data_IF_744734761723
#
_entry.id   IF_744734761723
#
_cell.length_a   1.000
_cell.length_b   1.000
_cell.length_c   1.000
_cell.angle_alpha   90.00
_cell.angle_beta   90.00
_cell.angle_gamma   90.00
#
_symmetry.space_group_name_H-M   'P 1'
#
loop_
_entity.id
_entity.type
_entity.pdbx_description
1 polymer ?
#
# COMPACT_ATOMS: atom_id res chain seq x y z
N UNK A 1 34.76 -1.97 43.93
CA UNK A 1 35.22 -2.16 42.50
C UNK A 1 33.90 -1.97 41.73
N UNK A 2 33.84 -0.84 40.52
CA UNK A 2 32.31 -0.98 40.09
C UNK A 2 32.52 -1.38 39.09
N UNK A 3 31.67 -2.56 39.15
CA UNK A 3 31.11 -3.74 37.71
C UNK A 3 29.82 -3.37 37.43
N UNK A 4 29.30 -1.86 36.46
CA UNK A 4 28.01 -1.87 36.41
C UNK A 4 28.30 -1.06 34.81
N UNK A 5 29.49 -0.33 34.00
CA UNK A 5 29.93 0.00 33.15
C UNK A 5 29.22 -1.10 32.13
N UNK A 6 28.44 -0.68 30.79
CA UNK A 6 28.14 -1.44 30.11
C UNK A 6 29.31 -1.16 29.22
N UNK A 7 30.23 -2.45 28.88
CA UNK A 7 31.47 -2.29 27.57
C UNK A 7 31.01 -1.48 26.68
N UNK A 8 31.90 -0.69 26.25
CA UNK A 8 31.41 0.29 24.61
C UNK A 8 30.90 -0.74 23.52
N UNK A 9 30.09 -0.43 23.47
CA UNK A 9 29.02 -1.30 22.26
C UNK A 9 30.72 -1.09 20.79
N UNK A 10 31.20 -2.01 20.70
CA UNK A 10 32.05 -1.77 19.47
C UNK A 10 31.13 -1.10 18.15
N UNK A 11 31.72 -0.04 17.91
CA UNK A 11 31.35 0.90 16.40
C UNK A 11 30.80 0.20 15.32
N UNK A 12 29.45 0.09 15.50
CA UNK A 12 28.67 -0.43 14.35
C UNK A 12 29.04 -0.14 12.99
N UNK A 13 30.08 -0.44 12.45
CA UNK A 13 30.47 0.32 10.98
C UNK A 13 29.84 -0.42 9.87
N UNK A 14 29.47 0.44 9.50
CA UNK A 14 28.16 -0.05 8.65
C UNK A 14 28.98 -0.57 7.52
N UNK A 15 30.07 0.03 6.63
CA UNK A 15 30.51 -0.15 6.12
C UNK A 15 31.10 -1.95 5.98
N UNK A 16 31.08 -2.87 6.77
CA UNK A 16 31.41 -3.77 6.46
C UNK A 16 30.05 -4.90 6.18
N UNK A 17 29.10 -4.00 5.91
CA UNK A 17 27.99 -4.70 5.60
C UNK A 17 27.74 -4.33 3.94
N UNK A 18 28.47 -3.55 3.17
CA UNK A 18 28.14 -3.12 1.64
C UNK A 18 28.16 -4.34 0.72
N UNK A 19 27.26 -4.24 -0.28
CA UNK A 19 27.24 -4.71 -1.53
C UNK A 19 28.57 -4.28 -2.69
N UNK A 20 28.95 -5.28 -3.09
CA UNK A 20 30.10 -4.77 -4.55
C UNK A 20 29.42 -4.32 -5.40
N UNK A 21 28.14 -4.64 -5.63
CA UNK A 21 27.29 -4.38 -7.49
C UNK A 21 26.78 -3.43 -7.08
N UNK A 22 26.00 -2.55 -7.76
CA UNK A 22 24.72 -1.95 -7.70
C UNK A 22 23.11 -2.64 -7.71
N UNK A 23 23.51 -3.86 -8.59
CA UNK A 23 22.40 -4.17 -8.33
C UNK A 23 22.13 -5.20 -7.33
N UNK A 24 22.88 -5.51 -5.99
CA UNK A 24 22.84 -6.49 -5.38
C UNK A 24 22.54 -5.33 -4.27
N UNK A 25 22.89 -4.25 -4.10
CA UNK A 25 22.40 -2.83 -3.16
C UNK A 25 21.04 -2.41 -3.67
N UNK A 26 20.72 -2.53 -4.86
CA UNK A 26 19.34 -2.28 -5.36
C UNK A 26 18.09 -3.44 -4.86
N UNK A 27 18.84 -4.64 -4.85
CA UNK A 27 17.84 -5.78 -4.54
C UNK A 27 18.09 -5.51 -2.42
N UNK A 28 19.04 -5.19 -1.95
CA UNK A 28 18.67 -4.89 -1.03
C UNK A 28 17.82 -3.69 -0.43
N UNK A 29 18.07 -3.05 -1.53
CA UNK A 29 17.01 -1.99 -0.75
C UNK A 29 15.81 -2.08 0.05
N UNK A 30 15.48 -3.28 -2.30
CA UNK A 30 13.99 -3.61 -1.87
C UNK A 30 13.49 -4.65 -1.21
N UNK A 31 14.24 -5.24 -0.60
CA UNK A 31 13.69 -6.35 0.29
C UNK A 31 14.23 -6.05 1.66
N UNK A 32 15.12 -4.95 1.81
CA UNK A 32 15.36 -4.42 3.43
C UNK A 32 15.63 -2.75 3.38
N UNK A 33 15.26 -2.31 2.62
CA UNK A 33 14.97 -0.46 2.54
C UNK A 33 16.42 0.19 2.67
N UNK A 34 17.46 -0.72 2.67
CA UNK A 34 18.67 -0.06 2.21
C UNK A 34 19.90 -1.09 1.42
N UNK A 35 20.88 0.06 0.98
CA UNK A 35 21.40 -0.79 0.06
C UNK A 35 22.76 -1.50 0.29
N UNK A 36 22.77 -2.08 1.53
CA UNK A 36 23.83 -3.05 2.17
C UNK A 36 22.78 -3.75 3.20
N UNK A 37 23.57 -4.94 4.11
CA UNK A 37 22.59 -5.90 4.31
C UNK A 37 22.19 -5.68 5.72
N UNK A 38 21.28 -5.12 6.06
CA UNK A 38 21.12 -4.70 7.66
C UNK A 38 19.59 -4.35 7.61
N UNK A 39 18.85 -5.32 8.38
CA UNK A 39 17.34 -4.55 8.46
C UNK A 39 17.07 -3.84 9.51
N UNK A 40 16.19 -2.97 9.92
CA UNK A 40 15.94 -2.03 10.98
C UNK A 40 14.53 -2.50 10.77
N UNK A 41 13.89 -2.96 11.95
CA UNK A 41 12.42 -2.97 12.29
C UNK A 41 11.84 -1.57 12.94
N UNK A 42 10.50 -1.68 12.29
CA UNK A 42 10.23 -0.62 12.35
C UNK A 42 9.68 0.21 11.10
N UNK A 43 8.82 1.55 10.94
CA UNK A 43 8.13 2.21 10.42
C UNK A 43 9.48 2.79 9.25
N UNK A 44 9.22 2.90 7.60
CA UNK A 44 10.82 2.91 6.91
C UNK A 44 9.97 4.35 6.67
N UNK A 45 8.89 4.77 6.85
CA UNK A 45 8.50 6.75 6.83
C UNK A 45 9.17 6.98 8.04
N UNK A 46 9.21 6.44 9.04
CA UNK A 46 9.62 7.01 10.23
C UNK A 46 11.04 7.13 10.72
N UNK A 47 11.79 6.20 9.92
CA UNK A 47 12.81 6.07 9.68
C UNK A 47 13.42 7.10 8.64
N UNK A 48 13.02 7.69 7.90
CA UNK A 48 13.50 8.43 6.77
C UNK A 48 14.22 7.63 5.75
N UNK A 49 13.63 6.57 5.51
CA UNK A 49 13.99 5.51 4.23
C UNK A 49 14.37 5.98 2.58
N UNK A 50 12.49 6.70 2.45
CA UNK A 50 12.45 7.12 1.47
C UNK A 50 13.29 8.53 1.32
N UNK A 51 14.30 8.59 0.75
CA UNK A 51 15.25 9.75 0.85
C UNK A 51 16.01 9.41 -0.98
N UNK A 52 16.24 9.67 -2.12
CA UNK A 52 16.97 9.48 -3.05
C UNK A 52 18.20 9.72 -2.83
N UNK A 53 19.08 9.80 -1.66
CA UNK A 53 19.93 9.38 -1.30
C UNK A 53 20.64 8.59 -0.59
N UNK A 54 19.37 7.65 -0.05
CA UNK A 54 19.73 6.44 0.36
C UNK A 54 19.35 5.10 -0.68
N UNK A 55 19.13 6.14 -2.00
CA UNK A 55 19.01 4.49 -3.14
C UNK A 55 19.84 4.95 -4.39
N UNK A 56 21.32 5.72 -3.91
CA UNK A 56 22.03 6.18 -5.10
C UNK A 56 22.45 5.14 -6.10
N UNK A 57 22.42 3.71 -5.97
CA UNK A 57 22.29 2.37 -7.18
C UNK A 57 21.95 2.68 -8.19
N UNK A 58 20.70 3.18 -8.19
CA UNK A 58 19.53 3.70 -9.47
C UNK A 58 19.98 4.88 -10.08
N UNK A 59 20.65 5.79 -9.63
CA UNK A 59 21.66 6.51 -10.02
C UNK A 59 22.31 6.17 -11.05
N UNK A 60 23.59 5.46 -10.39
CA UNK A 60 24.73 4.86 -10.84
C UNK A 60 24.95 3.83 -11.94
N UNK A 61 23.24 3.00 -11.89
CA UNK A 61 22.90 2.07 -13.09
C UNK A 61 21.85 2.60 -14.25
N UNK A 62 21.59 3.95 -14.02
CA UNK A 62 21.38 5.05 -14.67
C UNK A 62 21.98 5.43 -15.90
N UNK A 63 23.32 5.73 -15.53
CA UNK A 63 24.45 6.30 -16.07
C UNK A 63 25.55 5.49 -16.70
N UNK A 64 25.39 4.02 -16.53
CA UNK A 64 25.58 2.94 -17.32
C UNK A 64 25.16 2.96 -18.46
N UNK A 65 25.38 2.78 -20.07
CA UNK A 65 24.73 3.19 -20.60
C UNK A 65 24.10 1.46 -21.29
N UNK A 66 24.66 0.04 -20.65
CA UNK A 66 24.21 -0.76 -21.08
C UNK A 66 23.57 -1.47 -19.97
N UNK A 67 23.45 -0.72 -18.96
CA UNK A 67 22.69 -1.33 -17.91
C UNK A 67 21.08 -0.16 -17.39
N UNK A 68 20.68 0.77 -18.22
CA UNK A 68 20.21 2.10 -18.27
C UNK A 68 18.57 0.92 -17.43
N UNK A 69 18.19 -0.53 -18.23
CA UNK A 69 17.02 -1.02 -18.18
C UNK A 69 17.07 -1.44 -16.76
N UNK A 70 18.69 -2.23 -16.55
CA UNK A 70 18.12 -3.08 -15.25
C UNK A 70 17.77 -3.01 -14.32
N UNK A 71 17.72 -1.45 -13.60
CA UNK A 71 16.67 -0.97 -12.40
C UNK A 71 15.43 -1.59 -12.22
N UNK A 72 14.42 -1.78 -13.77
CA UNK A 72 13.31 -1.96 -13.82
C UNK A 72 12.94 -3.43 -13.97
N UNK A 73 13.95 -3.84 -14.65
CA UNK A 73 14.10 -5.83 -14.12
C UNK A 73 14.26 -6.60 -13.15
N UNK A 74 15.06 -5.49 -11.97
CA UNK A 74 15.26 -5.45 -10.65
C UNK A 74 14.02 -5.13 -10.41
N UNK A 75 13.18 -4.63 -10.37
CA UNK A 75 11.88 -4.06 -9.81
C UNK A 75 10.93 -5.11 -10.23
N UNK A 76 11.03 -5.72 -11.47
CA UNK A 76 9.81 -6.85 -11.71
C UNK A 76 10.16 -8.12 -11.23
N UNK A 77 11.48 -8.32 -10.95
CA UNK A 77 12.06 -9.61 -10.77
C UNK A 77 11.17 -10.06 -9.08
N UNK A 78 11.44 -8.68 -8.38
CA UNK A 78 11.17 -8.74 -6.94
C UNK A 78 9.64 -8.46 -6.90
N UNK A 79 9.03 -7.88 -7.65
CA UNK A 79 7.73 -7.61 -7.57
C UNK A 79 6.63 -9.11 -8.15
N UNK A 80 7.20 -9.78 -8.75
CA UNK A 80 6.77 -11.03 -9.36
C UNK A 80 7.21 -12.07 -8.34
N UNK A 81 8.42 -12.13 -7.59
CA UNK A 81 8.66 -13.20 -6.78
C UNK A 81 7.76 -12.98 -5.52
N UNK A 82 6.59 -11.74 -5.23
CA UNK A 82 5.82 -11.78 -4.08
C UNK A 82 6.70 -12.11 -2.49
N UNK A 83 8.12 -11.55 -2.79
CA UNK A 83 8.68 -11.70 -0.99
C UNK A 83 8.94 -10.32 -0.79
N UNK A 84 9.10 -9.85 -1.41
CA UNK A 84 9.41 -7.96 -0.93
C UNK A 84 8.36 -7.74 0.42
N UNK A 85 8.88 -7.66 1.66
CA UNK A 85 8.03 -7.09 2.92
C UNK A 85 7.64 -6.09 3.37
N UNK A 86 8.09 -5.05 2.39
CA UNK A 86 7.46 -3.94 2.42
C UNK A 86 7.62 -3.40 1.34
N UNK A 87 6.01 -3.28 0.47
CA UNK A 87 6.01 -2.91 -0.41
C UNK A 87 6.09 -1.15 -1.37
N UNK A 88 6.45 -0.51 -0.31
CA UNK A 88 6.80 0.79 -0.53
C UNK A 88 8.40 0.93 -1.01
N UNK A 89 8.94 -0.01 -0.54
CA UNK A 89 10.20 -0.11 -1.30
C UNK A 89 10.12 0.21 -2.82
N UNK A 90 9.51 -1.07 -3.39
CA UNK A 90 9.00 -1.55 -4.97
C UNK A 90 8.86 0.16 -5.67
N UNK A 91 7.32 0.54 -4.81
CA UNK A 91 7.26 2.23 -5.03
C UNK A 91 7.98 3.32 -5.15
N UNK A 92 8.89 3.21 -4.35
CA UNK A 92 9.87 4.06 -4.04
C UNK A 92 10.98 3.98 -4.84
N UNK A 93 11.35 2.77 -5.50
CA UNK A 93 12.57 2.66 -6.40
C UNK A 93 12.06 3.05 -7.80
N UNK A 94 10.76 2.64 -7.79
CA UNK A 94 10.14 2.91 -9.28
C UNK A 94 9.70 4.36 -9.61
N UNK A 95 9.18 5.07 -8.20
CA UNK A 95 9.23 6.78 -8.36
C UNK A 95 10.77 7.29 -8.72
N UNK A 96 11.86 6.65 -8.06
CA UNK A 96 13.46 7.39 -7.99
C UNK A 96 13.54 6.92 -10.09
N UNK A 97 13.30 5.75 -10.58
CA UNK A 97 13.44 5.57 -11.85
C UNK A 97 12.64 6.35 -12.92
N UNK A 98 11.18 6.42 -12.42
CA UNK A 98 10.75 7.55 -13.44
C UNK A 98 10.76 8.94 -13.27
N UNK A 99 12.35 9.46 -11.96
CA UNK A 99 12.21 10.77 -12.69
C UNK A 99 14.14 10.84 -12.48
N UNK A 100 14.77 9.79 -13.06
CA UNK A 100 16.15 10.08 -13.22
C UNK A 100 16.50 10.44 -14.55
N UNK A 101 17.80 11.40 -14.83
CA UNK A 101 17.77 12.36 -15.02
C UNK A 101 18.82 11.97 -16.37
N UNK A 102 19.56 11.06 -15.73
CA UNK A 102 21.00 10.04 -16.68
C UNK A 102 20.18 9.56 -18.31
N UNK A 103 19.17 8.76 -18.02
CA UNK A 103 18.37 8.07 -18.72
C UNK A 103 17.05 8.25 -18.89
N UNK A 104 16.73 8.56 -20.06
CA UNK A 104 15.40 8.66 -20.48
C UNK A 104 14.59 7.07 -21.08
N UNK A 105 14.84 6.67 -21.25
CA UNK A 105 14.36 5.11 -21.41
C UNK A 105 14.19 4.55 -20.21
N UNK A 106 14.96 5.10 -19.12
CA UNK A 106 14.80 3.99 -17.97
C UNK A 106 13.01 5.15 -17.83
N UNK A 107 13.06 6.38 -17.65
CA UNK A 107 11.92 7.20 -17.42
C UNK A 107 10.68 5.95 -17.88
N UNK A 108 11.27 6.03 -19.21
CA UNK A 108 9.70 5.48 -19.83
C UNK A 108 9.66 4.05 -19.69
N UNK A 109 10.05 3.32 -19.88
CA UNK A 109 9.93 1.94 -18.98
C UNK A 109 9.58 1.68 -17.67
N UNK A 110 9.73 2.97 -16.23
CA UNK A 110 9.21 3.27 -15.12
C UNK A 110 7.54 3.54 -15.25
N UNK A 111 7.73 4.44 -16.17
CA UNK A 111 6.06 4.63 -16.42
C UNK A 111 5.22 4.01 -16.72
N UNK A 112 5.72 2.61 -17.59
CA UNK A 112 4.47 2.07 -18.60
C UNK A 112 4.78 0.94 -17.23
N UNK A 113 4.82 0.80 -16.49
CA UNK A 113 4.91 -0.35 -15.32
C UNK A 113 4.14 -0.07 -14.10
N UNK A 114 3.80 1.54 -14.34
CA UNK A 114 3.20 2.01 -13.28
C UNK A 114 1.48 1.49 -13.07
N UNK A 115 0.85 1.13 -14.01
CA UNK A 115 -0.14 0.46 -13.92
C UNK A 115 -0.66 -0.92 -13.37
N UNK A 116 0.82 -1.52 -13.81
CA UNK A 116 1.16 -3.20 -13.30
C UNK A 116 1.55 -2.84 -11.67
N UNK A 117 2.40 -2.38 -11.37
CA UNK A 117 3.15 -2.24 -9.79
C UNK A 117 2.01 -1.63 -8.63
N UNK A 118 1.54 -0.53 -9.66
CA UNK A 118 0.22 0.13 -8.56
C UNK A 118 -0.82 0.48 -8.87
N UNK A 119 -1.09 -1.47 -9.04
CA UNK A 119 -2.43 -1.46 -9.06
C UNK A 119 -3.89 -0.97 -8.39
N UNK A 120 -3.17 -0.94 -7.01
CA UNK A 120 -4.32 -0.42 -6.21
C UNK A 120 -4.48 0.92 -6.44
N UNK A 121 -4.89 1.54 -5.49
CA UNK A 121 -5.09 3.46 -5.36
C UNK A 121 -4.33 3.53 -4.38
N UNK A 122 -4.05 3.23 -3.13
CA UNK A 122 -3.15 3.22 -2.21
C UNK A 122 -1.39 3.12 -2.95
N UNK A 123 -1.54 2.21 -3.52
CA UNK A 123 -0.05 1.96 -4.14
C UNK A 123 0.16 3.01 -5.49
N UNK A 124 -0.62 3.77 -6.06
CA UNK A 124 -0.98 4.62 -6.91
C UNK A 124 -0.52 5.85 -5.92
N UNK A 125 -1.15 5.95 -5.27
CA UNK A 125 -1.27 7.50 -4.36
C UNK A 125 -0.26 7.52 -4.09
N UNK A 126 0.82 6.60 -3.33
CA UNK A 126 1.93 6.25 -2.77
C UNK A 126 2.91 6.83 -3.88
N UNK A 127 3.06 6.53 -5.07
CA UNK A 127 4.03 6.45 -6.29
C UNK A 127 3.82 8.16 -6.75
N UNK A 128 2.81 8.85 -6.44
CA UNK A 128 2.38 10.02 -6.96
C UNK A 128 3.03 11.07 -5.80
N UNK A 129 2.96 10.41 -4.65
CA UNK A 129 3.84 11.44 -3.41
C UNK A 129 5.46 11.40 -3.66
N UNK A 130 5.90 10.13 -3.71
CA UNK A 130 6.91 10.15 -3.85
C UNK A 130 7.60 10.23 -5.59
N UNK A 131 6.96 10.36 -6.65
CA UNK A 131 6.94 11.26 -7.62
C UNK A 131 7.39 12.95 -7.57
N UNK A 132 6.18 13.54 -6.73
CA UNK A 132 6.01 14.86 -6.88
C UNK A 132 7.06 15.33 -5.20
N UNK A 133 7.54 14.52 -4.37
CA UNK A 133 8.29 15.05 -3.84
C UNK A 133 10.00 14.94 -4.40
N UNK A 134 10.21 13.77 -4.81
CA UNK A 134 11.55 14.10 -5.88
C UNK A 134 11.29 15.23 -6.52
N UNK A 135 10.23 15.39 -7.23
CA UNK A 135 10.52 16.59 -8.18
C UNK A 135 10.85 17.94 -7.71
N UNK A 136 9.94 17.97 -6.32
CA UNK A 136 10.81 19.58 -5.64
C UNK A 136 11.76 19.54 -5.03
N UNK A 137 12.39 18.04 -4.73
CA UNK A 137 13.75 18.34 -4.44
C UNK A 137 15.09 18.02 -5.37
N UNK A 138 16.15 18.55 -5.39
CA UNK A 138 17.44 18.03 -6.17
C UNK A 138 17.89 17.13 -5.90
N UNK A 139 17.12 16.33 -6.86
CA UNK A 139 17.45 15.10 -6.33
C UNK A 139 18.62 14.11 -7.26
N UNK A 140 19.76 14.75 -7.42
CA UNK A 140 20.91 14.30 -7.70
C UNK A 140 22.18 14.59 -6.93
N UNK A 141 22.69 13.80 -6.32
CA UNK A 141 23.94 14.33 -5.88
C UNK A 141 25.31 14.92 -6.35
N UNK A 142 24.93 14.86 -7.99
CA UNK A 142 26.06 14.97 -8.71
C UNK A 142 25.49 16.70 -9.79
N UNK A 143 24.74 17.05 -9.81
CA UNK A 143 24.08 17.84 -11.29
C UNK A 143 23.02 18.79 -10.64
N UNK A 144 23.02 19.57 -10.03
CA UNK A 144 21.92 20.79 -9.10
C UNK A 144 20.70 20.51 -10.25
N UNK A 145 19.70 19.96 -10.56
CA UNK A 145 18.44 20.58 -11.15
C UNK A 145 17.86 21.29 -10.93
N UNK A 146 16.99 22.56 -11.61
CA UNK A 146 16.25 23.56 -10.74
C UNK A 146 14.50 22.73 -10.38
N UNK A 147 14.53 23.00 -9.20
CA UNK A 147 12.72 22.14 -8.75
C UNK A 147 11.98 22.52 -9.45
N UNK A 148 11.39 21.11 -10.24
CA UNK A 148 10.08 21.93 -11.18
C UNK A 148 8.71 21.27 -10.24
N UNK A 149 8.18 22.01 -10.85
CA UNK A 149 6.49 21.76 -10.18
C UNK A 149 5.90 19.69 -10.56
N UNK A 150 7.06 18.89 -11.29
CA UNK A 150 7.02 17.47 -11.02
C UNK A 150 5.48 17.65 -12.35
N UNK A 151 5.20 18.02 -12.67
CA UNK A 151 3.85 17.04 -13.76
C UNK A 151 4.31 17.26 -15.04
N UNK A 152 5.22 17.18 -15.61
CA UNK A 152 5.83 16.93 -17.00
C UNK A 152 4.76 16.06 -17.76
N UNK A 153 5.29 15.87 -19.32
CA UNK A 153 4.15 14.90 -20.21
C UNK A 153 4.53 14.06 -19.66
N UNK A 154 5.61 13.12 -19.24
CA UNK A 154 5.57 11.43 -19.14
C UNK A 154 4.81 11.37 -17.70
N UNK A 155 4.90 12.21 -16.68
CA UNK A 155 4.18 11.68 -15.56
C UNK A 155 2.33 11.87 -15.46
N UNK A 156 1.88 12.87 -16.51
CA UNK A 156 0.68 13.31 -17.08
C UNK A 156 0.14 12.11 -17.33
N UNK A 157 0.92 11.76 -18.79
CA UNK A 157 0.31 10.32 -20.07
C UNK A 157 0.87 9.28 -18.78
N UNK A 158 1.69 8.65 -17.83
CA UNK A 158 1.53 7.54 -16.87
C UNK A 158 0.27 7.65 -16.04
N UNK A 159 -0.01 8.97 -15.49
CA UNK A 159 -1.31 8.98 -14.48
C UNK A 159 -2.47 8.65 -15.42
N UNK A 160 -2.60 9.61 -16.76
CA UNK A 160 -3.81 9.20 -17.18
C UNK A 160 -3.92 7.78 -17.84
N UNK A 161 -3.36 7.22 -18.28
CA UNK A 161 -2.78 5.79 -18.87
C UNK A 161 -3.15 5.02 -17.16
N UNK A 162 -3.36 5.21 -16.08
CA UNK A 162 -3.62 4.53 -14.85
C UNK A 162 -5.21 4.86 -14.84
N UNK A 163 -5.75 5.99 -14.83
CA UNK A 163 -6.76 5.77 -15.18
C UNK A 163 -7.99 5.41 -16.01
N UNK A 164 -7.28 5.80 -17.30
CA UNK A 164 -8.21 5.31 -18.50
C UNK A 164 -8.22 3.70 -18.80
N UNK A 165 -7.09 3.23 -18.47
CA UNK A 165 -6.83 1.95 -18.88
C UNK A 165 -7.93 0.55 -17.65
N UNK A 166 -8.89 1.38 -16.91
CA UNK A 166 -8.90 0.33 -15.82
C UNK A 166 -10.45 0.51 -16.86
N UNK A 167 -11.23 -0.83 -16.43
CA UNK A 167 -12.97 -0.88 -16.62
C UNK A 167 -13.35 0.40 -16.09
N UNK A 168 -14.68 0.84 -15.99
CA UNK A 168 -15.18 1.58 -15.32
C UNK A 168 -15.54 1.32 -13.77
N UNK A 169 -16.16 0.28 -13.85
CA UNK A 169 -16.87 -0.65 -12.46
C UNK A 169 -15.61 -0.70 -11.52
N UNK A 170 -14.50 -0.99 -12.09
CA UNK A 170 -13.13 -1.48 -11.36
C UNK A 170 -12.90 -0.15 -10.83
N UNK A 171 -12.60 1.03 -11.47
CA UNK A 171 -12.18 2.48 -11.17
C UNK A 171 -12.85 3.26 -10.10
N UNK A 172 -14.25 2.57 -10.42
CA UNK A 172 -15.04 3.16 -9.48
C UNK A 172 -15.05 2.30 -8.35
N UNK A 173 -14.74 1.73 -7.69
CA UNK A 173 -14.89 0.67 -6.87
C UNK A 173 -13.06 1.37 -5.96
N UNK A 174 -11.83 1.78 -7.01
CA UNK A 174 -10.43 2.03 -6.28
C UNK A 174 -10.81 3.39 -5.91
N UNK A 175 -11.44 4.65 -6.60
CA UNK A 175 -11.77 5.71 -6.18
C UNK A 175 -13.07 6.23 -4.84
N UNK A 176 -13.87 5.04 -4.92
CA UNK A 176 -14.83 5.21 -3.90
C UNK A 176 -14.25 4.09 -2.40
N UNK A 177 -12.96 3.47 -2.64
CA UNK A 177 -12.68 2.75 -1.52
C UNK A 177 -11.50 3.29 -1.11
N UNK A 178 -10.38 4.35 -1.82
CA UNK A 178 -9.56 5.04 -0.71
C UNK A 178 -9.36 6.34 -2.06
N UNK A 179 -10.53 7.70 -1.17
CA UNK A 179 -10.54 8.89 -1.31
C UNK A 179 -9.24 9.81 -1.74
N UNK A 180 -8.42 9.30 -0.77
CA UNK A 180 -7.05 9.80 -0.36
C UNK A 180 -6.18 9.36 0.37
N UNK A 181 -4.63 8.95 0.45
CA UNK A 181 -4.37 8.73 1.28
C UNK A 181 -2.55 9.44 0.83
N UNK A 182 -1.67 9.44 2.25
CA UNK A 182 -0.44 9.97 2.17
C UNK A 182 -0.32 11.70 1.70
N UNK A 183 -1.73 12.20 2.06
CA UNK A 183 -1.86 13.40 1.93
C UNK A 183 -2.31 14.37 0.59
N UNK A 184 -2.33 13.22 -0.58
CA UNK A 184 -3.09 13.24 -1.71
C UNK A 184 -4.31 12.59 -2.00
N UNK A 185 -5.20 13.32 -2.83
CA UNK A 185 -6.34 12.82 -3.01
C UNK A 185 -6.53 12.60 -4.29
N UNK A 186 -7.59 11.50 -5.23
CA UNK A 186 -7.63 11.24 -6.28
C UNK A 186 -7.76 12.69 -7.25
N UNK A 187 -8.98 13.66 -6.59
CA UNK A 187 -9.09 15.04 -6.96
C UNK A 187 -7.93 16.10 -7.00
N UNK A 188 -6.95 15.84 -6.65
CA UNK A 188 -5.56 16.78 -6.96
C UNK A 188 -5.06 16.06 -8.10
N UNK A 189 -5.24 14.79 -8.16
CA UNK A 189 -3.99 14.46 -9.22
C UNK A 189 -4.85 14.51 -10.30
N UNK A 190 -6.31 13.98 -10.54
CA UNK A 190 -6.56 14.49 -12.21
C UNK A 190 -6.77 15.77 -12.01
N UNK A 191 -6.95 16.87 -11.28
CA UNK A 191 -6.64 18.48 -11.50
C UNK A 191 -5.26 18.74 -12.44
N UNK A 192 -4.24 17.68 -11.65
CA UNK A 192 -2.76 18.10 -12.01
C UNK A 192 -2.52 17.32 -13.59
N UNK A 193 -3.32 16.12 -13.75
CA UNK A 193 -3.04 15.44 -14.77
C UNK A 193 -4.02 15.41 -16.24
N UNK A 194 -5.04 16.00 -15.84
CA UNK A 194 -6.36 16.40 -16.82
C UNK A 194 -6.56 15.07 -17.76
N UNK A 195 -7.23 14.21 -16.96
CA UNK A 195 -7.42 13.10 -17.51
C UNK A 195 -8.99 13.09 -18.83
N UNK A 196 -8.74 13.37 -20.39
CA UNK A 196 -9.48 13.36 -21.16
C UNK A 196 -10.34 11.86 -21.19
N UNK A 197 -11.71 11.85 -20.77
CA UNK A 197 -12.44 10.32 -20.70
C UNK A 197 -13.00 10.26 -22.18
N UNK A 198 -12.82 8.80 -22.79
CA UNK A 198 -12.84 8.34 -23.64
C UNK A 198 -14.16 7.69 -23.61
N UNK A 199 -14.77 7.33 -22.55
CA UNK A 199 -16.63 6.84 -22.58
C UNK A 199 -17.45 7.51 -21.71
N UNK A 200 -18.62 7.43 -21.44
CA UNK A 200 -19.54 8.39 -20.87
C UNK A 200 -19.25 8.16 -18.83
N UNK A 201 -18.93 6.59 -18.93
CA UNK A 201 -18.85 5.33 -17.59
C UNK A 201 -17.51 6.32 -17.08
N UNK A 202 -16.57 6.70 -17.84
CA UNK A 202 -14.92 7.38 -17.37
C UNK A 202 -15.46 8.98 -17.20
N UNK A 203 -16.64 9.42 -17.96
CA UNK A 203 -16.26 10.82 -17.94
C UNK A 203 -17.48 10.84 -16.69
N UNK A 204 -18.05 10.52 -15.82
CA UNK A 204 -19.09 9.95 -14.67
C UNK A 204 -18.20 9.98 -14.03
N UNK A 205 -17.62 8.85 -13.68
CA UNK A 205 -16.13 8.96 -12.38
C UNK A 205 -15.11 10.07 -12.63
N UNK A 206 -15.12 10.60 -13.66
CA UNK A 206 -13.98 11.63 -13.11
C UNK A 206 -14.77 13.09 -12.66
N UNK A 207 -16.13 13.00 -13.24
CA UNK A 207 -16.96 13.85 -12.77
C UNK A 207 -17.23 14.07 -11.15
N UNK A 208 -17.44 13.07 -10.92
CA UNK A 208 -17.98 12.46 -9.65
C UNK A 208 -16.37 12.60 -8.43
N UNK A 209 -15.44 12.04 -8.93
CA UNK A 209 -13.91 12.82 -8.29
C UNK A 209 -13.72 14.35 -8.00
N UNK A 210 -14.59 15.00 -9.04
CA UNK A 210 -14.27 16.39 -8.98
C UNK A 210 -15.53 17.34 -8.72
N UNK A 211 -16.15 16.84 -8.72
CA UNK A 211 -17.51 17.71 -8.40
C UNK A 211 -18.73 17.01 -7.12
N UNK A 212 -18.51 15.49 -6.53
CA UNK A 212 -19.42 14.62 -5.89
C UNK A 212 -20.18 13.88 -6.64
N UNK A 213 -21.46 13.32 -6.09
CA UNK A 213 -22.47 12.60 -6.14
C UNK A 213 -23.45 12.99 -6.63
N UNK A 214 -23.59 14.44 -6.14
CA UNK A 214 -24.96 15.42 -6.09
C UNK A 214 -24.78 15.95 -7.90
N UNK A 215 -23.87 16.60 -8.15
CA UNK A 215 -23.43 16.90 -9.19
C UNK A 215 -23.54 16.25 -10.24
N UNK A 216 -22.65 14.80 -9.98
CA UNK A 216 -22.85 13.89 -10.91
C UNK A 216 -24.17 13.41 -11.25
N UNK A 217 -24.84 13.01 -10.66
CA UNK A 217 -26.58 12.76 -10.59
C UNK A 217 -26.87 14.27 -11.35
N UNK A 218 -27.24 15.45 -10.97
CA UNK A 218 -27.43 16.41 -12.19
C UNK A 218 -27.30 16.31 -13.42
N UNK A 219 -26.01 15.48 -13.85
CA UNK A 219 -25.72 15.81 -15.41
C UNK A 219 -25.88 14.70 -15.76
N UNK A 220 -26.23 13.39 -15.39
CA UNK A 220 -26.00 12.04 -15.59
C UNK A 220 -27.33 10.84 -15.35
N UNK A 221 -28.30 11.84 -14.51
CA UNK A 221 -29.36 11.03 -13.77
C UNK A 221 -30.27 10.20 -14.48
N UNK A 222 -30.33 10.86 -15.87
CA UNK A 222 -31.31 10.31 -16.72
C UNK A 222 -30.50 9.50 -17.92
N UNK A 223 -28.94 9.23 -17.28
CA UNK A 223 -28.22 8.57 -18.28
C UNK A 223 -28.27 6.91 -18.15
N UNK A 224 -29.20 5.88 -19.06
CA UNK A 224 -29.26 4.75 -18.49
C UNK A 224 -27.79 3.92 -18.76
N UNK A 225 -26.69 4.64 -19.34
CA UNK A 225 -25.54 3.92 -19.86
C UNK A 225 -24.61 3.62 -18.45
N UNK A 226 -24.84 4.58 -17.36
CA UNK A 226 -24.29 5.07 -16.53
C UNK A 226 -25.17 4.51 -14.77
N UNK A 227 -25.87 4.41 -15.38
CA UNK A 227 -27.26 4.22 -14.29
C UNK A 227 -26.37 3.19 -12.85
N UNK A 228 -25.90 2.32 -13.49
CA UNK A 228 -25.28 1.49 -12.59
C UNK A 228 -24.40 1.50 -11.29
N UNK A 229 -23.64 2.25 -12.71
CA UNK A 229 -22.01 3.28 -11.86
C UNK A 229 -22.51 4.21 -10.60
N UNK A 230 -23.33 5.08 -11.13
CA UNK A 230 -24.13 6.14 -10.26
C UNK A 230 -24.64 5.24 -8.79
N UNK A 231 -25.76 4.29 -9.18
CA UNK A 231 -26.06 2.87 -8.30
C UNK A 231 -24.96 2.80 -7.46
N UNK A 232 -23.84 2.30 -8.02
CA UNK A 232 -23.17 1.90 -6.96
C UNK A 232 -22.31 2.64 -6.31
N UNK A 233 -21.97 4.16 -6.57
CA UNK A 233 -21.50 5.28 -5.91
C UNK A 233 -22.35 6.06 -5.02
N UNK A 234 -23.52 5.92 -5.09
CA UNK A 234 -24.46 5.93 -4.27
C UNK A 234 -24.64 5.37 -2.93
N UNK A 235 -24.61 3.38 -3.20
CA UNK A 235 -24.50 2.80 -2.08
C UNK A 235 -23.13 2.57 -1.32
N UNK A 236 -22.23 3.61 -1.80
CA UNK A 236 -20.80 3.72 -0.86
C UNK A 236 -21.39 5.11 -0.56
N UNK A 237 -21.29 5.80 -0.99
CA UNK A 237 -21.63 7.03 -0.30
C UNK A 237 -23.49 7.25 1.07
N UNK A 238 -23.75 6.20 0.78
CA UNK A 238 -25.00 6.05 1.68
C UNK A 238 -24.26 5.54 3.02
N UNK A 239 -23.53 4.48 2.59
CA UNK A 239 -22.99 3.53 3.97
C UNK A 239 -21.81 4.71 4.62
N UNK A 240 -21.18 5.82 3.80
CA UNK A 240 -20.26 6.71 4.51
C UNK A 240 -21.18 7.58 5.49
N UNK A 241 -21.92 8.08 4.79
CA UNK A 241 -22.99 9.37 5.71
C UNK A 241 -23.54 8.41 6.51
N UNK A 242 -24.04 7.30 6.67
CA UNK A 242 -24.99 6.29 7.83
C UNK A 242 -24.21 6.63 9.45
N UNK A 243 -25.18 7.12 10.12
CA UNK A 243 -24.65 7.25 11.50
C UNK A 243 -25.75 5.95 12.64
N UNK A 244 -25.88 5.24 12.22
CA UNK A 244 -26.49 4.58 13.04
C UNK A 244 -25.73 2.83 12.54
N UNK A 245 -25.00 2.40 13.57
CA UNK A 245 -24.32 1.19 14.00
C UNK A 245 -24.61 0.10 13.11
N UNK A 246 -25.76 -0.19 13.59
CA UNK A 246 -26.58 -1.29 13.03
C UNK A 246 -27.16 -1.35 12.11
N UNK A 247 -27.68 -0.24 10.89
CA UNK A 247 -27.98 0.06 9.88
C UNK A 247 -26.70 0.07 8.82
N UNK A 248 -25.51 0.47 9.50
CA UNK A 248 -23.58 0.79 8.40
C UNK A 248 -23.64 -0.62 8.18
N UNK A 249 -23.74 -1.53 9.56
CA UNK A 249 -23.35 -3.36 9.69
C UNK A 249 -24.38 -4.11 8.83
N UNK A 250 -25.29 -3.85 8.37
CA UNK A 250 -26.25 -4.41 7.57
C UNK A 250 -26.11 -4.00 5.96
N UNK A 251 -25.60 -2.65 5.78
CA UNK A 251 -25.32 -2.22 4.35
C UNK A 251 -23.94 -2.66 4.11
N UNK A 252 -23.00 -2.97 4.93
CA UNK A 252 -21.61 -3.14 4.93
C UNK A 252 -21.66 -4.88 4.30
N UNK A 253 -22.66 -5.29 4.88
CA UNK A 253 -22.85 -6.90 4.32
C UNK A 253 -23.80 -6.39 3.35
N UNK A 254 -24.94 -5.63 3.12
CA UNK A 254 -25.49 -6.51 1.83
C UNK A 254 -24.70 -5.61 0.32
N UNK A 255 -23.42 -4.76 0.34
CA UNK A 255 -22.70 -4.03 -0.05
C UNK A 255 -21.49 -4.75 -0.43
N UNK A 256 -21.36 -5.93 0.23
CA UNK A 256 -19.75 -6.47 0.58
C UNK A 256 -18.60 -5.79 0.44
N UNK A 257 -18.89 -4.28 1.71
CA UNK A 257 -17.79 -3.36 1.67
C UNK A 257 -16.83 -3.80 2.51
N UNK A 258 -15.75 -3.42 1.86
CA UNK A 258 -14.63 -3.87 3.00
C UNK A 258 -14.18 -2.79 3.94
N UNK A 259 -13.09 -2.92 4.55
CA UNK A 259 -12.97 -2.10 5.93
C UNK A 259 -11.97 -1.09 5.71
N UNK A 260 -11.62 -0.39 4.21
CA UNK A 260 -11.19 0.64 3.45
C UNK A 260 -12.65 1.47 3.35
N UNK A 261 -13.95 1.01 3.52
CA UNK A 261 -14.75 1.86 3.48
C UNK A 261 -15.49 2.24 4.41
N UNK A 262 -15.03 1.90 5.71
CA UNK A 262 -15.49 2.36 6.58
C UNK A 262 -15.09 3.90 7.18
N UNK A 263 -15.93 4.71 7.81
CA UNK A 263 -15.58 5.65 8.58
C UNK A 263 -14.87 5.71 9.37
N UNK A 264 -13.79 6.55 10.03
CA UNK A 264 -12.98 6.49 10.75
C UNK A 264 -13.27 6.02 12.72
N UNK A 265 -15.08 7.17 12.68
CA UNK A 265 -15.64 7.39 13.64
C UNK A 265 -16.58 5.49 14.11
N UNK A 266 -16.84 5.05 13.26
CA UNK A 266 -17.03 3.71 12.97
C UNK A 266 -16.20 2.35 13.40
N UNK A 267 -14.99 2.64 13.40
CA UNK A 267 -14.16 1.88 13.34
C UNK A 267 -13.75 1.35 15.32
N UNK A 268 -14.79 2.08 16.17
CA UNK A 268 -14.81 1.59 17.14
C UNK A 268 -16.21 0.83 17.49
N UNK A 269 -17.27 0.28 16.47
CA UNK A 269 -18.08 -0.33 16.72
C UNK A 269 -18.16 -2.04 16.70
N UNK A 270 -18.39 -2.38 17.77
CA UNK A 270 -18.57 -3.67 17.38
C UNK A 270 -19.42 -4.54 16.41
N UNK A 271 -20.24 -3.55 16.23
CA UNK A 271 -21.70 -4.07 15.14
C UNK A 271 -21.01 -4.21 13.58
N UNK A 272 -20.06 -3.07 13.63
CA UNK A 272 -19.14 -2.79 11.95
C UNK A 272 -18.24 -4.16 12.36
N UNK A 273 -17.24 -4.69 13.10
CA UNK A 273 -16.51 -5.62 13.43
C UNK A 273 -17.38 -7.02 13.08
N UNK A 274 -18.22 -6.81 13.43
CA UNK A 274 -19.10 -8.21 13.69
C UNK A 274 -19.57 -8.83 12.19
N UNK A 275 -19.75 -7.67 11.65
CA UNK A 275 -20.11 -7.48 10.07
C UNK A 275 -19.09 -7.95 8.80
N UNK A 276 -17.56 -7.26 9.47
CA UNK A 276 -16.55 -7.39 8.64
C UNK A 276 -15.47 -8.63 8.82
N UNK A 277 -15.82 -9.17 9.99
CA UNK A 277 -14.65 -10.30 10.20
C UNK A 277 -14.94 -11.49 9.39
N UNK A 278 -16.06 -11.66 9.50
CA UNK A 278 -16.44 -13.17 8.36
C UNK A 278 -15.90 -12.76 6.66
N UNK A 279 -15.51 -12.09 6.03
CA UNK A 279 -15.60 -11.63 4.84
C UNK A 279 -13.83 -10.93 4.86
N UNK A 280 -13.54 -10.81 5.52
CA UNK A 280 -12.18 -10.33 5.63
C UNK A 280 -11.23 -10.96 5.39
N UNK A 281 -9.68 -11.32 4.82
CA UNK A 281 -8.65 -11.22 4.01
C UNK A 281 -8.15 -11.80 5.34
N UNK A 282 -7.23 -12.78 5.04
CA UNK A 282 -6.00 -13.13 6.03
C UNK A 282 -4.95 -12.31 7.16
N UNK A 283 -5.08 -11.22 5.64
CA UNK A 283 -4.02 -10.50 6.05
C UNK A 283 -4.41 -9.01 6.34
N UNK A 284 -5.98 -8.62 5.70
CA UNK A 284 -6.47 -7.51 6.80
C UNK A 284 -7.04 -7.82 8.08
N UNK A 285 -7.18 -9.28 8.47
CA UNK A 285 -7.46 -9.67 9.57
C UNK A 285 -6.42 -10.17 10.80
N UNK A 286 -5.17 -10.29 10.22
CA UNK A 286 -3.63 -10.43 11.07
C UNK A 286 -3.85 -9.12 11.32
N UNK A 287 -3.66 -7.92 10.26
CA UNK A 287 -3.06 -6.56 10.53
C UNK A 287 -4.25 -5.66 11.51
N UNK A 288 -5.18 -6.62 12.09
CA UNK A 288 -6.17 -5.77 12.56
C UNK A 288 -6.07 -6.18 14.01
N UNK A 289 -5.81 -7.67 13.78
CA UNK A 289 -5.69 -8.36 15.52
C UNK A 289 -6.04 -7.60 16.84
N UNK A 290 -4.89 -6.61 16.80
CA UNK A 290 -4.87 -5.92 18.07
C UNK A 290 -6.46 -5.21 18.42
N UNK A 291 -6.31 -4.62 17.18
CA UNK A 291 -8.06 -3.30 17.63
C UNK A 291 -8.94 -4.49 18.06
N UNK A 292 -8.96 -6.12 17.14
CA UNK A 292 -10.50 -6.61 17.60
C UNK A 292 -9.92 -7.25 18.78
N UNK A 293 -8.96 -7.20 19.50
CA UNK A 293 -9.05 -8.00 20.80
C UNK A 293 -9.60 -6.47 21.66
N UNK A 294 -9.07 -5.63 21.32
CA UNK A 294 -9.31 -4.21 22.14
C UNK A 294 -10.89 -3.40 22.43
N UNK A 295 -11.57 -4.42 21.51
CA UNK A 295 -13.26 -4.11 21.07
C UNK A 295 -14.06 -5.65 21.72
N UNK A 296 -13.08 -6.55 22.38
CA UNK A 296 -13.58 -7.04 23.61
C UNK A 296 -13.85 -8.21 22.41
N UNK A 297 -13.82 -8.56 21.31
CA UNK A 297 -14.55 -9.35 20.19
C UNK A 297 -13.27 -11.00 20.54
N UNK A 298 -12.55 -11.06 20.82
CA UNK A 298 -11.29 -12.09 21.01
C UNK A 298 -11.65 -12.81 22.19
N UNK A 299 -12.82 -12.65 23.41
CA UNK A 299 -13.10 -13.17 24.52
C UNK A 299 -12.98 -15.12 24.15
N UNK A 300 -12.72 -15.88 25.25
CA UNK A 300 -12.96 -16.90 25.36
C UNK A 300 -14.60 -17.45 24.85
N UNK A 301 -14.62 -18.72 23.71
CA UNK A 301 -16.07 -18.74 23.52
C UNK A 301 -16.86 -17.93 22.60
N UNK A 302 -16.49 -16.51 22.02
CA UNK A 302 -17.27 -15.87 21.19
C UNK A 302 -16.44 -16.10 19.60
N UNK A 303 -18.06 -16.24 19.35
CA UNK A 303 -17.85 -16.92 17.84
C UNK A 303 -17.20 -16.06 16.63
N UNK A 304 -16.22 -15.36 16.78
CA UNK A 304 -14.99 -14.59 15.91
C UNK A 304 -13.81 -14.87 16.42
N UNK A 305 -13.82 -15.27 17.21
CA UNK A 305 -12.70 -16.64 17.78
C UNK A 305 -12.79 -17.43 16.84
N UNK A 306 -13.67 -18.51 17.05
CA UNK A 306 -13.98 -19.90 16.06
C UNK A 306 -13.39 -19.76 14.58
N UNK A 307 -14.15 -18.26 13.83
CA UNK A 307 -14.04 -17.83 12.63
C UNK A 307 -12.46 -17.18 12.66
N UNK A 308 -11.47 -16.86 13.79
CA UNK A 308 -10.82 -16.51 13.27
C UNK A 308 -9.47 -17.60 13.33
N UNK A 309 -9.87 -19.18 14.44
CA UNK A 309 -8.83 -19.70 13.62
C UNK A 309 -9.18 -20.79 13.08
N UNK A 310 -10.68 -20.85 12.84
CA UNK A 310 -10.60 -21.90 10.83
C UNK A 310 -10.03 -20.93 9.76
N UNK A 311 -9.65 -19.46 10.00
CA UNK A 311 -9.29 -18.85 8.80
C UNK A 311 -7.72 -18.80 8.76
N UNK A 312 -7.14 -18.82 10.75
CA UNK A 312 -5.77 -19.36 10.28
C UNK A 312 -4.91 -20.66 10.66
N UNK A 313 -5.96 -21.77 10.72
CA UNK A 313 -5.92 -22.81 10.84
C UNK A 313 -5.86 -23.90 9.12
N UNK A 314 -6.47 -23.00 8.52
CA UNK A 314 -6.90 -23.33 7.02
C UNK A 314 -5.84 -23.55 6.28
N UNK A 315 -5.31 -24.65 5.92
CA UNK A 315 -3.68 -24.85 4.99
C UNK A 315 -3.82 -24.13 3.35
N UNK A 316 -5.28 -24.61 3.01
CA UNK A 316 -5.41 -24.22 1.80
C UNK A 316 -5.66 -22.23 1.47
N UNK A 317 -6.41 -21.59 2.54
CA UNK A 317 -6.22 -20.26 2.65
C UNK A 317 -4.95 -19.86 2.57
N UNK A 318 -4.32 -20.46 3.82
CA UNK A 318 -2.67 -19.83 4.28
C UNK A 318 -1.83 -19.89 3.28
N UNK A 319 -1.38 -20.79 1.87
CA UNK A 319 -1.21 -21.14 0.60
C UNK A 319 -1.44 -20.20 -0.26
N UNK A 320 -2.88 -19.81 -0.23
CA UNK A 320 -3.24 -19.03 -1.54
C UNK A 320 -3.44 -17.51 -0.71
N UNK A 321 -2.82 -17.44 0.42
CA UNK A 321 -2.83 -15.90 0.93
C UNK A 321 -1.43 -15.18 0.69
N UNK A 322 -0.43 -15.67 0.52
CA UNK A 322 1.04 -15.41 -0.17
C UNK A 322 1.46 -14.50 1.34
N UNK A 323 1.13 -14.45 2.49
CA UNK A 323 1.73 -13.87 3.75
C UNK A 323 2.86 -14.21 4.05
N UNK A 324 3.59 -13.36 3.76
CA UNK A 324 5.31 -13.65 4.34
C UNK A 324 5.56 -13.83 5.72
N UNK A 325 6.42 -14.78 6.07
CA UNK A 325 6.81 -15.06 7.79
C UNK A 325 6.90 -14.09 7.91
N UNK A 326 7.80 -13.18 8.21
CA UNK A 326 8.26 -11.84 8.85
C UNK A 326 7.01 -11.00 9.39
N UNK A 327 5.81 -10.75 8.76
CA UNK A 327 4.36 -10.16 8.67
C UNK A 327 4.28 -10.64 9.75
N UNK A 328 3.75 -12.22 9.95
CA UNK A 328 3.03 -12.69 10.99
C UNK A 328 3.85 -13.22 12.36
N UNK A 329 5.70 -12.94 12.21
CA UNK A 329 6.87 -13.39 13.64
C UNK A 329 6.44 -11.22 13.92
N UNK A 330 6.01 -10.29 13.04
CA UNK A 330 6.29 -8.95 13.60
C UNK A 330 4.29 -9.14 14.46
N UNK A 331 3.78 -9.30 14.17
CA UNK A 331 2.20 -9.09 14.52
C UNK A 331 2.23 -10.15 15.74
N UNK A 332 2.60 -11.11 15.75
CA UNK A 332 3.14 -11.79 17.00
C UNK A 332 3.91 -10.81 18.05
N UNK A 333 4.76 -10.69 17.44
CA UNK A 333 5.66 -9.62 18.81
C UNK A 333 5.02 -8.74 19.11
N UNK A 334 3.95 -7.88 18.24
CA UNK A 334 3.44 -6.55 18.38
C UNK A 334 2.04 -7.31 19.52
N UNK A 335 1.59 -8.27 19.44
CA UNK A 335 0.33 -8.62 19.72
C UNK A 335 0.79 -9.41 21.64
N UNK A 336 2.32 -9.75 21.60
CA UNK A 336 2.98 -10.23 22.84
C UNK A 336 3.13 -8.84 23.54
N UNK A 337 3.65 -7.60 23.14
CA UNK A 337 3.89 -6.57 23.34
C UNK A 337 3.05 -5.66 24.31
N UNK A 338 1.53 -5.85 23.66
CA UNK A 338 0.50 -5.30 23.42
C UNK A 338 -0.14 -4.84 25.34
N UNK A 339 0.58 -5.49 25.84
CA UNK A 339 0.02 -4.96 27.87
C UNK A 339 -1.06 -5.52 28.48
N UNK A 340 -1.95 -6.07 27.37
CA UNK A 340 -3.19 -6.50 28.13
C UNK A 340 -3.63 -8.12 27.80
N UNK A 341 -2.81 -8.91 28.19
CA UNK A 341 -2.52 -10.64 28.70
C UNK A 341 -3.86 -11.00 29.10
N UNK A 342 -4.68 -11.45 27.81
CA UNK A 342 -6.08 -12.51 28.48
C UNK A 342 -5.36 -13.55 27.38
N UNK A 343 -5.83 -14.55 28.12
CA UNK A 343 -5.56 -15.84 27.50
C UNK A 343 -6.16 -16.99 26.60
N UNK A 344 -6.36 -16.08 25.27
CA UNK A 344 -6.60 -16.26 23.88
C UNK A 344 -5.28 -16.57 22.85
N UNK A 345 -3.62 -16.34 23.77
CA UNK A 345 -2.43 -15.85 23.09
C UNK A 345 -2.23 -17.52 22.78
N UNK A 346 -2.20 -18.93 23.42
CA UNK A 346 -1.90 -20.38 23.21
C UNK A 346 -2.33 -20.53 21.91
N UNK A 347 -3.91 -20.29 21.82
CA UNK A 347 -4.36 -20.60 20.26
C UNK A 347 -3.62 -19.88 18.94
N UNK A 348 -3.68 -18.68 19.41
CA UNK A 348 -2.64 -18.15 17.94
C UNK A 348 -1.25 -18.07 18.08
N UNK A 349 -0.33 -18.44 19.43
CA UNK A 349 0.25 -18.70 18.73
C UNK A 349 1.06 -20.43 18.63
N UNK A 350 0.17 -20.72 19.18
CA UNK A 350 0.30 -22.84 17.80
C UNK A 350 -0.05 -22.54 16.86
N UNK A 351 -1.48 -21.28 16.68
CA UNK A 351 -1.42 -21.47 14.75
C UNK A 351 -0.98 -20.42 14.28
N UNK A 352 -0.11 -19.60 14.91
CA UNK A 352 1.41 -18.57 13.78
C UNK A 352 2.63 -19.69 13.63
N UNK A 353 2.92 -20.24 14.85
CA UNK A 353 3.88 -21.73 15.25
C UNK A 353 3.43 -22.58 13.65
N UNK A 354 2.29 -23.12 13.67
CA UNK A 354 1.52 -23.93 12.66
C UNK A 354 1.81 -23.41 11.05
N UNK A 355 1.55 -21.70 11.28
CA UNK A 355 2.18 -21.35 9.56
C UNK A 355 3.16 -21.15 8.90
N UNK A 356 4.18 -20.87 9.98
CA UNK A 356 5.86 -21.10 9.74
C UNK A 356 6.46 -22.61 9.68
N UNK A 357 5.94 -23.37 9.88
CA UNK A 357 6.11 -24.74 9.40
C UNK A 357 5.46 -25.22 8.16
N UNK A 358 3.93 -24.63 8.12
CA UNK A 358 3.58 -25.04 6.71
C UNK A 358 4.33 -24.48 5.10
N UNK A 359 4.92 -23.30 5.39
CA UNK A 359 6.15 -22.54 4.48
C UNK A 359 7.25 -23.07 4.23
N UNK A 360 7.78 -24.00 4.70
CA UNK A 360 9.15 -25.15 4.55
C UNK A 360 8.87 -26.03 3.54
#
# INVERSE_FOLDING_TARGET
MDATKPKPNKEFKEMEFGFHSFEEQMSAFLYVGKEFALYHPGNLFAHNYFLAVNVGCIEKLAADENKQLLPIEIILKAFESDLVPHFETLIFALAVCSKQVYSESLRHAAYAIVGKICSSPEHFILFIKFASELSKRKVTMSHPYKPSHGWGHGLRKAVNNWYLSKEPLELAKCITRCKGRYGWKHKDIVKLSHPHPDTPEKEVILKYIMHGLEKTKKSFGDNLDVQELIEYIQKVEDFKHCNDKVQAAGLLEKYELTLDHVPGHMLKSTEIWNSLIPSMDLHTLLSNLQRIHNLGLLKTDAPAVEKIIDEITNKERLACSNIHPIFVYIILKNYENSGKFTLGLTVMVLAITLISISSY
#
